data_IF_241106592157
#
_entry.id   IF_241106592157
#
_cell.length_a   1.000
_cell.length_b   1.000
_cell.length_c   1.000
_cell.angle_alpha   90.00
_cell.angle_beta   90.00
_cell.angle_gamma   90.00
#
_symmetry.space_group_name_H-M   'P 1'
#
loop_
_entity.id
_entity.type
_entity.pdbx_description
1 polymer ?
#
# COMPACT_ATOMS: atom_id res chain seq x y z
N UNK A 1 2.26 -26.40 6.81
CA UNK A 1 3.12 -25.99 5.82
C UNK A 1 3.55 -24.89 5.49
N UNK A 2 4.86 -25.12 5.27
CA UNK A 2 5.21 -23.10 5.33
C UNK A 2 4.48 -22.67 3.57
N UNK A 3 3.64 -21.85 3.90
CA UNK A 3 3.33 -21.52 2.01
C UNK A 3 4.65 -20.26 1.59
N UNK A 4 4.78 -20.67 0.38
CA UNK A 4 5.70 -20.58 -0.71
C UNK A 4 5.50 -18.88 -0.62
N UNK A 5 6.67 -17.94 -0.78
CA UNK A 5 6.39 -17.36 -0.83
C UNK A 5 6.22 -16.18 -1.58
N UNK A 6 5.31 -15.60 -1.94
CA UNK A 6 4.12 -14.71 -3.18
C UNK A 6 5.73 -13.75 -3.91
N UNK A 7 6.58 -13.59 -3.56
CA UNK A 7 7.43 -12.80 -4.28
C UNK A 7 8.59 -13.43 -4.62
N UNK A 8 8.95 -14.33 -3.87
CA UNK A 8 9.62 -15.51 -4.85
C UNK A 8 8.71 -16.62 -5.38
N UNK A 9 7.76 -16.81 -6.06
CA UNK A 9 6.79 -17.23 -6.62
C UNK A 9 7.31 -16.40 -7.99
N UNK A 10 6.64 -15.62 -7.68
CA UNK A 10 6.88 -14.00 -8.93
C UNK A 10 8.57 -14.40 -9.22
N UNK A 11 9.29 -14.06 -8.79
CA UNK A 11 10.96 -13.73 -9.55
C UNK A 11 10.90 -15.36 -10.10
N UNK A 12 11.04 -16.39 -9.38
CA UNK A 12 10.62 -17.64 -10.49
C UNK A 12 10.24 -17.91 -11.61
N UNK A 13 9.36 -16.89 -12.08
CA UNK A 13 8.45 -16.88 -13.26
C UNK A 13 9.18 -15.83 -14.00
N UNK A 14 9.86 -14.98 -13.74
CA UNK A 14 10.18 -13.27 -14.14
C UNK A 14 11.72 -13.23 -13.70
N UNK A 15 12.72 -14.16 -14.92
CA UNK A 15 14.23 -14.59 -14.53
C UNK A 15 14.60 -13.20 -15.23
N UNK A 16 14.66 -12.22 -15.44
CA UNK A 16 14.91 -11.18 -15.78
C UNK A 16 14.97 -9.93 -14.64
N UNK A 17 14.00 -9.93 -14.06
CA UNK A 17 13.88 -9.22 -12.94
C UNK A 17 14.70 -9.75 -11.90
N UNK A 18 14.26 -11.42 -11.54
CA UNK A 18 15.39 -11.93 -10.68
C UNK A 18 16.81 -11.45 -10.61
N UNK A 19 17.16 -11.70 -12.11
CA UNK A 19 18.64 -11.44 -11.88
C UNK A 19 19.45 -9.74 -11.97
N UNK A 20 18.42 -9.12 -11.95
CA UNK A 20 18.63 -7.37 -11.77
C UNK A 20 18.67 -7.49 -10.57
N UNK A 21 17.23 -7.77 -9.46
CA UNK A 21 17.62 -7.69 -8.18
C UNK A 21 18.53 -8.70 -7.31
N UNK A 22 19.09 -9.85 -7.88
CA UNK A 22 20.17 -10.32 -7.19
C UNK A 22 21.25 -9.58 -7.50
N UNK A 23 21.54 -9.25 -8.50
CA UNK A 23 23.15 -8.30 -9.28
C UNK A 23 22.82 -7.16 -7.82
N UNK A 24 21.94 -6.25 -7.74
CA UNK A 24 21.62 -5.31 -6.83
C UNK A 24 21.83 -5.51 -5.30
N UNK A 25 21.55 -6.45 -5.05
CA UNK A 25 21.64 -7.26 -3.78
C UNK A 25 23.44 -7.67 -3.32
N UNK A 26 23.52 -8.28 -4.69
CA UNK A 26 25.37 -8.63 -4.45
C UNK A 26 26.15 -6.88 -4.55
N UNK A 27 25.55 -5.81 -4.97
CA UNK A 27 26.33 -4.67 -4.68
C UNK A 27 27.07 -4.68 -6.39
N UNK A 28 26.22 -5.49 -7.05
CA UNK A 28 27.16 -5.33 -8.37
C UNK A 28 25.75 -4.36 -9.82
N UNK A 29 24.93 -3.40 -8.90
CA UNK A 29 24.18 -3.18 -9.95
C UNK A 29 24.70 -2.81 -11.23
N UNK A 30 23.96 -3.39 -12.55
CA UNK A 30 24.37 -2.63 -13.65
C UNK A 30 22.80 -2.37 -14.20
N UNK A 31 22.02 -1.49 -12.94
CA UNK A 31 20.21 -0.82 -13.42
C UNK A 31 20.71 0.52 -13.57
N UNK A 32 19.60 1.46 -13.81
CA UNK A 32 19.45 2.66 -13.60
C UNK A 32 18.53 2.65 -12.85
N UNK A 33 18.50 3.54 -11.76
CA UNK A 33 16.83 3.73 -10.72
C UNK A 33 15.57 4.08 -11.95
N UNK A 34 15.31 4.44 -13.24
CA UNK A 34 14.57 4.22 -13.74
C UNK A 34 13.93 3.12 -14.06
N UNK A 35 15.08 2.20 -14.77
CA UNK A 35 15.43 1.19 -15.12
C UNK A 35 14.61 0.04 -13.89
N UNK A 36 15.23 0.32 -13.24
CA UNK A 36 14.91 -0.61 -11.45
C UNK A 36 13.33 -0.50 -11.53
N UNK A 37 12.48 0.57 -11.19
CA UNK A 37 11.11 1.29 -11.30
C UNK A 37 10.25 0.76 -12.66
N UNK A 38 10.98 0.91 -13.53
CA UNK A 38 9.80 1.32 -14.56
C UNK A 38 9.32 -0.48 -14.83
N UNK A 39 10.55 -1.06 -14.92
CA UNK A 39 11.33 -2.38 -15.83
C UNK A 39 10.61 -3.97 -14.42
N UNK A 40 11.01 -3.28 -13.42
CA UNK A 40 11.46 -3.71 -12.70
C UNK A 40 10.35 -4.22 -11.29
N UNK A 41 10.54 -2.99 -10.30
CA UNK A 41 9.82 -2.95 -9.13
C UNK A 41 8.32 -2.51 -9.53
N UNK A 42 7.71 -2.07 -10.29
CA UNK A 42 5.93 -1.33 -10.21
C UNK A 42 5.70 -2.68 -11.20
N UNK A 43 6.44 -3.31 -12.30
CA UNK A 43 5.77 -4.70 -12.91
C UNK A 43 5.72 -5.65 -11.78
N UNK A 44 6.38 -6.00 -10.89
CA UNK A 44 6.51 -6.82 -9.51
C UNK A 44 5.17 -6.55 -8.59
N UNK A 45 5.17 -5.19 -8.16
CA UNK A 45 3.89 -4.84 -7.24
C UNK A 45 2.58 -4.99 -8.26
N UNK A 46 2.51 -4.68 -9.75
CA UNK A 46 1.34 -5.16 -10.18
C UNK A 46 1.31 -6.61 -10.20
N UNK A 47 1.69 -7.52 -10.91
CA UNK A 47 1.81 -8.47 -10.79
C UNK A 47 1.78 -9.54 -9.60
N UNK A 48 2.08 -9.37 -8.69
CA UNK A 48 1.69 -9.84 -7.20
C UNK A 48 0.38 -9.69 -6.81
N UNK A 49 -0.37 -8.33 -7.24
CA UNK A 49 -1.34 -7.59 -6.89
C UNK A 49 -2.67 -8.25 -7.93
N UNK A 50 -1.99 -8.76 -9.34
CA UNK A 50 -3.06 -9.13 -9.69
C UNK A 50 -3.33 -10.88 -8.73
N UNK A 51 -2.34 -11.42 -8.57
CA UNK A 51 -2.41 -12.73 -8.23
C UNK A 51 -3.12 -13.14 -6.80
N UNK A 52 -3.14 -11.75 -6.06
CA UNK A 52 -3.28 -11.73 -4.92
C UNK A 52 -5.12 -11.19 -5.01
N UNK A 53 -5.29 -10.52 -5.81
CA UNK A 53 -6.99 -10.35 -6.58
C UNK A 53 -7.69 -11.62 -7.15
N UNK A 54 -6.78 -12.21 -7.99
CA UNK A 54 -7.45 -13.32 -8.55
C UNK A 54 -7.87 -14.52 -7.15
N UNK A 55 -6.98 -14.19 -6.16
CA UNK A 55 -6.64 -15.52 -4.95
C UNK A 55 -8.27 -15.66 -3.84
N UNK A 56 -8.68 -13.97 -3.99
CA UNK A 56 -9.75 -13.10 -3.15
C UNK A 56 -10.91 -13.56 -3.86
N UNK A 57 -11.02 -13.22 -5.47
CA UNK A 57 -11.85 -13.57 -6.38
C UNK A 57 -13.23 -12.11 -5.58
N UNK A 58 -12.92 -11.07 -5.47
CA UNK A 58 -14.10 -9.92 -4.81
C UNK A 58 -15.43 -10.47 -5.36
N UNK A 59 -16.11 -10.58 -6.49
CA UNK A 59 -16.90 -10.61 -7.11
C UNK A 59 -17.43 -12.32 -6.02
N UNK A 60 -16.80 -13.21 -5.71
CA UNK A 60 -17.48 -14.14 -5.30
C UNK A 60 -17.35 -14.51 -3.54
N UNK A 61 -17.27 -13.66 -3.10
CA UNK A 61 -17.27 -13.28 -1.32
C UNK A 61 -18.44 -13.14 -0.92
N UNK A 62 -18.89 -14.24 0.23
CA UNK A 62 -19.84 -13.89 1.31
C UNK A 62 -19.98 -12.56 1.74
N UNK A 63 -20.97 -12.52 2.52
CA UNK A 63 -21.21 -10.92 3.61
C UNK A 63 -19.76 -10.78 4.30
N UNK A 64 -19.53 -11.72 4.76
CA UNK A 64 -18.96 -12.07 5.78
C UNK A 64 -17.64 -12.19 5.75
N UNK A 65 -17.45 -12.70 4.62
CA UNK A 65 -15.71 -12.37 3.65
C UNK A 65 -15.59 -10.88 3.59
N UNK A 66 -16.65 -10.30 2.58
CA UNK A 66 -16.27 -9.47 2.23
C UNK A 66 -15.95 -8.14 3.53
N UNK A 67 -16.79 -8.25 4.43
CA UNK A 67 -17.01 -7.52 6.02
C UNK A 67 -15.08 -7.28 6.61
N UNK A 68 -14.69 -8.91 6.44
CA UNK A 68 -13.61 -9.17 7.10
C UNK A 68 -12.45 -8.25 6.56
N UNK A 69 -12.34 -8.30 5.09
CA UNK A 69 -11.35 -7.64 4.68
C UNK A 69 -11.54 -6.18 4.59
N UNK A 70 -12.74 -6.01 4.66
CA UNK A 70 -13.55 -4.26 4.82
C UNK A 70 -12.28 -3.62 6.20
N UNK A 71 -12.75 -4.68 7.41
CA UNK A 71 -12.45 -3.99 8.20
C UNK A 71 -11.03 -4.34 8.83
N UNK A 72 -10.02 -4.93 7.96
CA UNK A 72 -8.46 -5.17 8.65
C UNK A 72 -7.89 -4.33 7.32
N UNK A 73 -8.07 -4.29 6.13
CA UNK A 73 -7.96 -2.90 5.59
C UNK A 73 -7.93 -1.68 6.21
N UNK A 74 -9.13 -1.16 6.75
CA UNK A 74 -9.76 -0.10 7.96
C UNK A 74 -8.55 0.00 8.86
N UNK A 75 -7.75 -0.99 9.17
CA UNK A 75 -6.72 -0.85 10.38
C UNK A 75 -5.61 -0.18 9.75
N UNK A 76 -4.87 -0.77 8.41
CA UNK A 76 -3.65 0.32 7.94
C UNK A 76 -4.07 1.27 7.61
N UNK A 77 -5.16 2.14 7.26
CA UNK A 77 -5.51 2.89 6.77
C UNK A 77 -5.48 4.18 8.01
N UNK A 78 -5.64 3.29 8.77
CA UNK A 78 -5.73 4.18 10.64
C UNK A 78 -4.75 4.36 11.35
N UNK A 79 -3.80 3.63 10.45
CA UNK A 79 -1.92 3.66 11.42
C UNK A 79 -1.44 4.53 9.72
N UNK A 80 -1.50 4.25 8.46
CA UNK A 80 -0.47 5.06 7.64
C UNK A 80 -0.06 6.41 7.88
N UNK A 81 -0.51 7.26 8.34
CA UNK A 81 -0.94 8.39 8.70
C UNK A 81 0.58 8.34 9.69
N UNK A 82 0.53 7.89 10.60
CA UNK A 82 1.27 7.68 12.14
C UNK A 82 2.76 6.52 11.66
N UNK A 83 2.96 6.30 11.14
CA UNK A 83 3.83 5.26 10.24
C UNK A 83 4.59 6.41 9.09
N UNK A 84 4.44 7.20 8.44
CA UNK A 84 4.92 8.22 8.00
C UNK A 84 5.23 9.18 8.54
N UNK A 85 4.61 9.66 9.99
CA UNK A 85 5.28 10.59 10.36
C UNK A 85 6.50 10.38 11.22
N UNK A 86 6.47 8.53 11.40
CA UNK A 86 7.99 8.46 12.25
C UNK A 86 8.65 7.72 11.23
N UNK A 87 8.33 7.68 9.95
CA UNK A 87 9.32 7.33 8.65
C UNK A 87 10.21 8.84 8.61
N UNK A 88 9.39 9.71 8.82
CA UNK A 88 9.73 11.25 7.96
C UNK A 88 10.99 11.67 9.27
N UNK A 89 10.37 11.44 10.96
CA UNK A 89 11.31 11.83 11.90
C UNK A 89 12.85 10.64 11.82
N UNK A 90 12.64 9.81 11.15
CA UNK A 90 13.87 8.09 11.21
C UNK A 90 14.71 8.47 9.65
N UNK A 91 14.12 9.22 8.76
CA UNK A 91 15.25 9.86 8.08
C UNK A 91 15.94 11.41 8.15
N UNK A 92 15.07 12.33 8.92
CA UNK A 92 15.83 13.40 8.92
C UNK A 92 16.87 13.82 8.67
N UNK A 93 17.41 12.99 9.56
CA UNK A 93 19.25 13.14 9.83
C UNK A 93 20.57 12.81 8.79
N UNK A 94 19.50 12.11 7.73
CA UNK A 94 19.92 10.99 6.45
C UNK A 94 19.38 11.67 5.75
N UNK A 95 18.87 12.02 5.32
CA UNK A 95 17.99 12.89 4.19
C UNK A 95 17.17 13.08 4.58
N UNK A 96 16.71 14.94 4.24
CA UNK A 96 16.27 15.81 4.69
C UNK A 96 14.70 15.99 3.86
N UNK A 97 15.06 15.59 2.15
CA UNK A 97 14.30 15.69 1.25
C UNK A 97 13.30 14.76 1.19
N UNK A 98 13.86 13.37 1.46
CA UNK A 98 12.39 12.24 1.93
C UNK A 98 12.26 12.28 2.82
N UNK A 99 12.63 13.01 4.11
CA UNK A 99 12.25 13.16 5.34
C UNK A 99 10.78 14.31 5.25
N UNK A 100 11.01 15.27 3.47
CA UNK A 100 10.04 16.24 3.89
C UNK A 100 8.92 15.80 3.02
N UNK A 101 9.07 14.81 2.07
CA UNK A 101 8.27 14.11 1.04
C UNK A 101 7.59 12.99 2.00
N UNK A 102 7.79 12.24 3.01
CA UNK A 102 7.26 11.29 3.96
C UNK A 102 5.87 12.52 4.90
N UNK A 103 6.53 13.87 5.25
CA UNK A 103 5.92 14.69 5.95
C UNK A 103 4.68 15.09 4.78
N UNK A 104 4.72 15.31 3.57
CA UNK A 104 3.60 15.90 2.58
C UNK A 104 2.66 14.80 2.96
N UNK A 105 3.09 13.23 2.60
CA UNK A 105 2.04 12.49 2.83
C UNK A 105 1.67 11.55 3.89
N UNK A 106 2.23 12.60 5.17
CA UNK A 106 1.17 12.02 6.57
C UNK A 106 0.55 12.94 6.67
N UNK A 107 0.65 14.62 6.02
CA UNK A 107 -0.54 15.31 6.41
C UNK A 107 -1.66 15.44 5.25
N UNK A 108 -1.56 14.49 4.12
CA UNK A 108 -2.35 14.05 3.07
C UNK A 108 -3.05 13.14 3.91
N UNK A 109 -2.52 12.20 4.33
CA UNK A 109 -3.32 11.25 4.94
C UNK A 109 -3.79 11.34 6.42
N UNK A 110 -3.45 11.94 7.00
CA UNK A 110 -3.70 12.16 8.58
C UNK A 110 -4.43 13.29 8.52
N UNK A 111 -4.82 14.07 6.84
CA UNK A 111 -5.93 15.44 7.16
C UNK A 111 -5.23 16.67 6.99
N UNK A 112 -5.36 17.32 6.20
CA UNK A 112 -4.88 18.32 5.92
C UNK A 112 -5.77 19.49 6.64
N UNK A 113 -4.77 20.64 7.05
CA UNK A 113 -5.65 21.23 8.10
C UNK A 113 -6.48 22.62 7.22
N UNK A 114 -7.79 22.36 7.10
CA UNK A 114 -9.12 23.26 6.99
C UNK A 114 -9.01 22.97 5.47
N UNK A 115 -8.47 21.79 4.98
CA UNK A 115 -8.99 21.16 3.36
C UNK A 115 -9.49 19.70 3.70
N UNK A 116 -8.62 18.38 3.79
CA UNK A 116 -9.15 17.30 3.49
C UNK A 116 -9.14 16.30 4.77
N UNK A 117 -10.28 15.94 5.22
CA UNK A 117 -9.91 15.20 6.68
C UNK A 117 -8.94 13.57 6.40
N UNK A 118 -9.07 13.34 7.70
CA UNK A 118 -7.64 12.02 7.41
C UNK A 118 -8.64 11.17 6.41
N UNK A 119 -7.62 10.17 5.71
CA UNK A 119 -8.51 9.22 5.08
C UNK A 119 -8.50 7.82 5.83
N UNK A 120 -8.92 8.04 6.70
CA UNK A 120 -9.72 7.18 7.54
C UNK A 120 -10.62 7.00 8.36
N UNK A 121 -10.78 8.96 8.52
CA UNK A 121 -12.00 9.42 8.82
C UNK A 121 -12.83 9.50 8.07
N UNK A 122 -12.41 9.63 6.35
CA UNK A 122 -13.35 9.31 5.38
C UNK A 122 -13.77 8.52 4.79
N UNK A 123 -12.59 6.82 5.30
CA UNK A 123 -13.06 5.85 5.02
C UNK A 123 -14.09 5.34 5.72
N UNK A 124 -13.87 5.62 7.18
CA UNK A 124 -15.04 5.11 8.15
C UNK A 124 -16.00 5.14 7.87
N UNK A 125 -15.68 6.96 8.35
CA UNK A 125 -17.61 8.12 7.88
C UNK A 125 -18.05 7.12 6.63
N UNK A 126 -17.57 7.11 5.73
CA UNK A 126 -18.15 6.57 4.62
C UNK A 126 -19.02 5.37 4.76
N UNK A 127 -18.05 4.28 5.00
CA UNK A 127 -18.83 2.88 5.36
C UNK A 127 -20.06 3.08 6.10
N UNK A 128 -19.69 3.65 7.37
CA UNK A 128 -20.63 3.70 8.46
C UNK A 128 -21.98 4.15 7.56
N UNK A 129 -22.19 5.47 7.01
CA UNK A 129 -22.93 6.50 6.60
C UNK A 129 -23.95 5.95 5.24
N UNK A 130 -23.15 5.28 4.27
CA UNK A 130 -23.78 4.42 3.28
C UNK A 130 -24.01 2.91 3.57
N UNK A 131 -22.88 1.62 4.31
CA UNK A 131 -23.46 0.64 4.24
C UNK A 131 -23.79 0.14 5.73
N UNK A 132 -23.47 1.50 6.79
CA UNK A 132 -24.00 1.05 8.49
C UNK A 132 -22.86 0.27 9.17
N UNK A 133 -22.10 -0.02 8.22
CA UNK A 133 -20.46 -0.77 8.92
C UNK A 133 -20.11 0.07 9.06
N UNK A 134 -20.08 -0.38 10.82
CA UNK A 134 -18.87 0.54 11.82
C UNK A 134 -17.75 -0.77 11.84
N UNK A 135 -16.52 0.00 11.01
CA UNK A 135 -14.86 -0.53 11.11
C UNK A 135 -14.15 0.48 12.32
N UNK A 136 -14.68 1.49 13.05
CA UNK A 136 -14.17 2.21 14.31
C UNK A 136 -13.99 1.31 15.17
N UNK A 137 -12.82 0.72 15.70
CA UNK A 137 -12.33 0.11 16.80
C UNK A 137 -12.69 -1.56 16.48
N UNK A 138 -12.56 -1.68 15.43
CA UNK A 138 -11.70 -3.12 15.18
C UNK A 138 -10.61 -3.56 15.64
N UNK A 139 -10.30 -4.64 16.21
CA UNK A 139 -9.06 -5.40 16.53
C UNK A 139 -8.77 -6.87 15.68
N UNK A 140 -7.71 -5.75 14.86
CA UNK A 140 -7.08 -6.20 13.93
C UNK A 140 -6.73 -7.92 14.33
N UNK A 141 -6.76 -8.53 13.39
CA UNK A 141 -6.44 -10.16 13.18
C UNK A 141 -4.34 -10.30 13.50
N UNK A 142 -3.95 -11.19 13.79
CA UNK A 142 -2.61 -11.33 13.99
C UNK A 142 -1.97 -11.21 12.92
N UNK A 143 -2.08 -11.62 11.79
CA UNK A 143 -1.96 -11.25 10.42
C UNK A 143 -1.31 -9.56 10.21
N UNK A 144 -2.71 -8.96 10.31
CA UNK A 144 -2.40 -7.55 10.30
C UNK A 144 -1.96 -6.99 11.28
N UNK A 145 -1.95 -7.54 12.20
CA UNK A 145 -0.79 -6.78 13.53
C UNK A 145 0.49 -7.31 13.46
N UNK A 146 0.72 -8.29 12.64
CA UNK A 146 2.27 -8.41 11.81
C UNK A 146 2.79 -7.64 10.92
N UNK A 147 2.21 -7.67 10.07
CA UNK A 147 2.23 -6.36 9.08
C UNK A 147 2.42 -4.62 9.63
N UNK A 148 1.58 -4.49 10.82
CA UNK A 148 1.80 -3.21 11.64
C UNK A 148 3.31 -3.11 12.04
N UNK A 149 3.40 -4.53 12.85
CA UNK A 149 4.86 -4.46 13.68
C UNK A 149 5.50 -4.51 12.79
N UNK A 150 5.76 -4.92 11.35
CA UNK A 150 6.64 -4.63 10.17
C UNK A 150 7.02 -3.40 9.78
N UNK A 151 6.20 -2.74 9.52
CA UNK A 151 6.21 -1.09 9.66
C UNK A 151 6.90 -0.35 10.75
N UNK A 152 6.77 -0.68 12.03
CA UNK A 152 7.16 -0.16 12.96
C UNK A 152 8.68 -0.62 13.74
N UNK A 153 9.16 -1.65 12.83
CA UNK A 153 10.19 -2.24 13.08
C UNK A 153 11.10 -1.63 11.84
N UNK A 154 10.75 -1.57 11.01
CA UNK A 154 10.95 -0.62 9.50
C UNK A 154 11.28 0.68 9.93
N UNK A 155 10.88 1.43 10.62
CA UNK A 155 10.97 2.95 10.72
C UNK A 155 12.29 3.08 12.13
N UNK A 156 11.77 2.12 12.74
CA UNK A 156 12.57 2.66 14.21
C UNK A 156 14.42 1.29 13.63
N UNK A 157 14.42 0.60 13.20
CA UNK A 157 16.13 0.47 13.20
C UNK A 157 16.57 -0.08 12.00
N UNK A 158 16.21 0.69 10.78
CA UNK A 158 16.46 0.48 9.87
C UNK A 158 16.83 2.05 8.87
N UNK A 159 18.19 1.95 7.68
CA UNK A 159 19.03 2.95 7.39
C UNK A 159 17.71 4.14 6.65
N UNK A 160 17.84 5.31 5.68
CA UNK A 160 17.04 5.87 5.23
C UNK A 160 16.66 5.43 3.72
N UNK A 161 18.00 5.11 3.15
CA UNK A 161 17.53 3.91 2.41
C UNK A 161 16.65 2.64 2.35
N UNK A 162 16.81 1.32 3.63
CA UNK A 162 15.86 0.64 3.44
C UNK A 162 14.67 1.29 3.47
N UNK A 163 14.60 2.39 4.85
CA UNK A 163 13.04 3.18 5.21
C UNK A 163 12.39 3.74 3.58
N UNK A 164 13.31 4.31 2.60
CA UNK A 164 12.79 4.63 1.29
C UNK A 164 12.60 3.59 0.34
N UNK A 165 12.88 2.35 0.24
CA UNK A 165 12.85 1.32 -0.05
C UNK A 165 11.34 0.22 0.15
N UNK A 166 11.12 0.47 1.63
CA UNK A 166 9.75 -0.27 2.30
C UNK A 166 8.31 0.76 2.17
N UNK A 167 8.58 2.23 2.45
CA UNK A 167 7.95 2.87 1.88
C UNK A 167 7.37 2.88 0.30
N UNK A 168 8.29 3.00 -0.66
CA UNK A 168 7.57 3.02 -2.24
C UNK A 168 7.24 1.18 -2.28
N UNK A 169 7.47 0.40 -2.03
CA UNK A 169 6.46 -1.08 -1.77
C UNK A 169 5.31 -0.38 -1.27
N UNK A 170 4.99 0.23 -0.34
CA UNK A 170 3.56 0.56 0.68
C UNK A 170 2.73 1.22 -0.24
N UNK A 171 3.48 2.30 -0.53
CA UNK A 171 2.64 3.54 -1.54
C UNK A 171 2.49 2.62 -3.16
N UNK A 172 3.27 2.36 -3.98
CA UNK A 172 3.50 1.28 -4.98
C UNK A 172 2.31 0.87 -5.24
N UNK A 173 1.79 0.30 -4.24
CA UNK A 173 0.85 -0.67 -4.11
C UNK A 173 -0.59 -0.52 -3.97
N UNK A 174 -0.59 1.20 -3.91
CA UNK A 174 -1.92 1.87 -3.34
C UNK A 174 -2.68 2.00 -4.13
N UNK A 175 -2.73 2.08 -5.16
CA UNK A 175 -3.64 1.54 -6.52
C UNK A 175 -4.21 0.57 -6.45
N UNK A 176 -3.80 -0.26 -6.84
CA UNK A 176 -4.01 -1.88 -7.20
C UNK A 176 -4.76 -2.38 -5.77
N UNK A 177 -4.28 -1.89 -4.49
CA UNK A 177 -5.05 -2.40 -2.88
C UNK A 177 -6.33 -1.58 -3.26
N UNK A 178 -6.53 -0.24 -3.23
CA UNK A 178 -7.16 0.95 -3.34
C UNK A 178 -8.61 0.42 -4.67
N UNK A 179 -8.22 0.00 -5.59
CA UNK A 179 -9.08 -0.85 -6.57
C UNK A 179 -9.81 -2.58 -6.30
N UNK A 180 -8.65 -2.94 -5.35
CA UNK A 180 -9.26 -4.55 -4.95
C UNK A 180 -9.96 -3.99 -3.41
N UNK A 181 -9.93 -3.02 -2.86
CA UNK A 181 -10.86 -2.54 -2.04
C UNK A 181 -12.17 -1.95 -2.31
N UNK A 182 -12.13 -1.18 -3.43
CA UNK A 182 -13.07 -0.81 -3.85
C UNK A 182 -14.08 -2.17 -4.44
N UNK A 183 -13.39 -2.69 -4.77
CA UNK A 183 -13.97 -3.94 -5.57
C UNK A 183 -15.38 -4.87 -4.42
N UNK A 184 -14.13 -5.31 -3.51
CA UNK A 184 -14.65 -5.96 -2.22
C UNK A 184 -15.74 -4.85 -1.73
N UNK A 185 -16.12 -3.77 -1.85
CA UNK A 185 -16.56 -3.18 -1.10
C UNK A 185 -18.00 -3.05 -1.90
N UNK A 186 -18.17 -2.65 -3.25
CA UNK A 186 -18.83 -3.40 -4.07
C UNK A 186 -19.20 -4.13 -3.94
N UNK A 187 -18.70 -5.63 -3.67
CA UNK A 187 -19.98 -6.48 -3.64
C UNK A 187 -20.15 -6.51 -2.15
N UNK A 188 -19.78 -6.47 -0.87
CA UNK A 188 -20.44 -5.85 0.02
C UNK A 188 -21.91 -5.11 -0.06
N UNK A 189 -21.58 -4.01 -0.72
CA UNK A 189 -22.72 -2.87 -1.07
C UNK A 189 -24.21 -3.74 -1.64
N UNK A 190 -23.72 -4.36 -2.77
CA UNK A 190 -24.53 -5.39 -3.56
C UNK A 190 -25.32 -6.62 -2.66
N UNK A 191 -24.74 -6.60 -1.62
CA UNK A 191 -25.00 -8.02 -0.97
C UNK A 191 -26.03 -7.11 0.42
N UNK A 192 -25.67 -6.06 0.83
CA UNK A 192 -26.50 -5.48 2.14
C UNK A 192 -27.44 -4.56 1.91
N UNK A 193 -27.13 -3.80 0.60
CA UNK A 193 -27.97 -2.77 0.65
C UNK A 193 -28.17 -2.64 -0.72
N UNK A 194 -27.67 -3.28 -1.68
CA UNK A 194 -28.50 -3.42 -3.18
C UNK A 194 -27.70 -2.57 -3.83
N UNK A 195 -26.38 -2.10 -3.52
CA UNK A 195 -26.02 -0.99 -4.77
C UNK A 195 -24.47 -0.80 -4.39
N UNK A 196 -23.29 -0.80 -5.61
CA UNK A 196 -22.18 -0.82 -5.54
C UNK A 196 -21.80 0.79 -4.99
N UNK A 197 -20.87 0.32 -4.65
CA UNK A 197 -19.66 1.52 -4.15
C UNK A 197 -20.17 3.37 -5.07
N UNK A 198 -19.91 3.19 -6.35
CA UNK A 198 -20.35 3.97 -7.22
C UNK A 198 -21.50 4.62 -7.20
N UNK A 199 -22.61 4.21 -6.53
CA UNK A 199 -24.17 4.52 -6.05
C UNK A 199 -24.24 5.06 -5.02
N UNK A 200 -23.08 5.14 -4.04
CA UNK A 200 -23.03 5.22 -2.75
C UNK A 200 -21.97 6.47 -2.33
N UNK A 201 -22.99 7.80 -2.24
CA UNK A 201 -22.27 9.40 -2.04
C UNK A 201 -21.10 9.28 -0.99
N UNK A 202 -21.23 8.91 -0.09
CA UNK A 202 -19.62 8.94 0.67
C UNK A 202 -18.31 8.24 0.26
N UNK A 203 -18.81 6.52 -0.18
CA UNK A 203 -18.27 5.66 -0.64
C UNK A 203 -17.70 6.51 -1.94
N UNK A 204 -18.48 6.92 -2.88
CA UNK A 204 -18.19 7.23 -4.18
C UNK A 204 -16.77 8.04 -4.10
N UNK A 205 -17.09 9.45 -3.09
CA UNK A 205 -16.35 10.46 -3.27
C UNK A 205 -14.88 10.05 -2.38
N UNK A 206 -14.55 8.97 -1.41
CA UNK A 206 -13.77 8.12 -1.38
C UNK A 206 -12.78 7.69 -1.69
N UNK A 207 -13.71 7.12 -3.34
CA UNK A 207 -12.62 6.15 -4.27
C UNK A 207 -12.33 7.47 -5.44
N UNK A 208 -13.23 7.80 -5.12
CA UNK A 208 -12.88 8.86 -6.71
C UNK A 208 -11.49 9.73 -5.80
N UNK A 209 -11.61 10.27 -4.54
CA UNK A 209 -10.14 11.04 -4.22
C UNK A 209 -9.12 10.26 -4.51
N UNK A 210 -8.71 8.59 -4.19
CA UNK A 210 -7.62 7.96 -4.72
C UNK A 210 -7.53 7.86 -5.94
N UNK A 211 -8.14 7.14 -6.98
CA UNK A 211 -8.10 6.63 -7.93
C UNK A 211 -8.45 7.88 -9.17
N UNK A 212 -9.26 8.94 -9.14
CA UNK A 212 -9.78 9.67 -9.94
C UNK A 212 -8.44 10.81 -9.95
N UNK A 213 -7.59 11.16 -11.49
CA UNK A 213 -6.49 12.57 -12.01
C UNK A 213 -7.12 13.35 -11.94
N UNK A 214 -8.55 13.97 -12.05
CA UNK A 214 -9.34 14.93 -12.11
C UNK A 214 -10.06 15.88 -11.09
N UNK A 215 -9.98 14.38 -10.28
CA UNK A 215 -10.56 15.17 -8.65
C UNK A 215 -10.28 16.20 -8.26
N UNK A 216 -10.96 16.94 -6.98
CA UNK A 216 -10.05 18.66 -6.26
C UNK A 216 -9.08 18.40 -5.58
N UNK A 217 -8.89 17.19 -5.25
CA UNK A 217 -7.63 16.58 -4.32
C UNK A 217 -6.45 15.66 -5.08
N UNK A 218 -6.85 15.94 -6.22
CA UNK A 218 -5.65 15.49 -7.61
C UNK A 218 -4.80 16.33 -7.09
N UNK A 219 -3.18 16.25 -7.46
CA UNK A 219 -1.67 16.75 -7.60
C UNK A 219 -1.97 17.83 -8.63
N UNK A 220 -2.00 18.87 -8.58
CA UNK A 220 -1.28 19.86 -9.68
C UNK A 220 -1.23 19.35 -11.16
N UNK A 221 -0.43 17.96 -11.02
CA UNK A 221 0.41 17.50 -11.92
C UNK A 221 -0.32 16.85 -12.76
N UNK A 222 -2.21 16.68 -12.71
CA UNK A 222 -2.69 15.52 -13.38
C UNK A 222 -2.82 14.06 -12.94
N UNK A 223 -2.07 13.87 -11.50
CA UNK A 223 -1.45 12.29 -10.82
C UNK A 223 -3.20 12.88 -9.74
N UNK A 224 -3.56 11.37 -9.41
CA UNK A 224 -4.54 11.26 -8.41
C UNK A 224 -3.37 11.38 -7.20
N UNK A 225 -4.15 11.06 -5.89
CA UNK A 225 -3.17 11.39 -4.60
C UNK A 225 -2.46 9.89 -4.90
N UNK A 226 -3.15 9.00 -4.69
CA UNK A 226 -2.02 7.75 -5.23
C UNK A 226 -0.83 8.08 -5.47
N UNK A 227 -0.82 7.90 -6.50
CA UNK A 227 -0.01 8.05 -8.00
C UNK A 227 1.29 9.34 -7.52
N UNK A 228 0.71 10.58 -6.82
CA UNK A 228 1.44 11.30 -6.55
C UNK A 228 2.19 10.99 -5.33
N UNK A 229 1.76 9.97 -4.27
CA UNK A 229 2.90 9.63 -3.56
C UNK A 229 3.80 8.39 -3.96
N UNK A 230 3.42 7.46 -5.43
CA UNK A 230 4.22 6.43 -5.63
C UNK A 230 5.13 7.46 -6.26
N UNK A 231 4.97 8.07 -7.03
CA UNK A 231 5.94 9.10 -7.74
C UNK A 231 6.93 10.26 -7.03
N UNK A 232 6.25 10.46 -5.76
CA UNK A 232 6.96 11.28 -4.05
C UNK A 232 8.14 10.25 -4.13
N UNK A 233 8.09 9.08 -3.79
CA UNK A 233 8.85 7.92 -3.42
C UNK A 233 9.83 7.43 -4.34
N UNK A 234 9.43 7.46 -5.59
CA UNK A 234 9.89 6.68 -6.75
C UNK A 234 11.21 7.59 -7.24
N UNK A 235 11.05 8.77 -7.39
CA UNK A 235 11.80 10.11 -7.56
C UNK A 235 13.59 9.97 -6.67
N UNK A 236 13.22 9.74 -5.47
CA UNK A 236 14.29 9.29 -4.52
C UNK A 236 15.17 8.08 -5.11
N UNK A 237 14.27 6.65 -5.29
CA UNK A 237 15.42 5.72 -6.20
C UNK A 237 15.78 6.48 -7.35
N UNK A 238 15.45 6.62 -8.54
CA UNK A 238 15.43 7.04 -9.63
C UNK A 238 16.65 7.98 -9.36
N UNK A 239 16.74 9.11 -8.39
CA UNK A 239 18.10 10.02 -8.60
C UNK A 239 18.65 9.40 -7.13
N UNK A 240 18.72 8.11 -6.78
CA UNK A 240 19.77 7.80 -5.32
C UNK A 240 21.17 8.39 -4.89
N UNK A 241 21.88 8.62 -6.27
CA UNK A 241 23.35 8.67 -6.11
C UNK A 241 23.10 10.24 -5.98
N UNK A 242 22.23 11.21 -6.07
CA UNK A 242 22.18 12.44 -5.28
C UNK A 242 22.01 12.27 -4.08
N UNK A 243 20.63 11.79 -3.46
CA UNK A 243 20.31 11.64 -2.55
C UNK A 243 21.27 10.40 -1.49
N UNK A 244 22.49 10.04 -1.91
CA UNK A 244 23.45 9.27 -1.13
C UNK A 244 22.69 7.94 -0.67
N UNK A 245 21.86 7.58 -1.32
CA UNK A 245 20.79 6.59 -0.92
C UNK A 245 21.41 5.08 -1.40
N UNK A 246 21.68 3.96 -1.05
CA UNK A 246 22.24 2.29 -1.15
C UNK A 246 21.30 1.76 -1.78
N UNK A 247 21.07 1.42 -3.09
CA UNK A 247 20.74 0.33 -3.16
C UNK A 247 20.13 -0.91 -2.92
N UNK A 248 21.08 -1.38 -2.86
CA UNK A 248 20.94 -2.84 -1.91
C UNK A 248 20.00 -2.53 -0.74
N UNK A 249 20.20 -1.63 -0.33
CA UNK A 249 19.55 -1.64 0.87
C UNK A 249 18.30 -1.20 0.79
N UNK A 250 17.64 -0.22 -0.03
CA UNK A 250 16.48 0.15 -0.75
C UNK A 250 15.65 -0.97 -1.24
N UNK A 251 16.72 -1.88 -1.98
CA UNK A 251 16.19 -3.28 -2.64
C UNK A 251 15.72 -4.31 -1.19
N UNK A 252 16.04 -4.19 -0.13
CA UNK A 252 16.06 -5.19 1.21
C UNK A 252 14.51 -5.06 1.25
N UNK A 253 14.73 -3.41 2.00
CA UNK A 253 13.44 -2.77 2.21
C UNK A 253 12.37 -2.81 1.27
N UNK A 254 12.25 -2.99 0.34
CA UNK A 254 10.98 -2.73 -0.59
C UNK A 254 10.98 -4.24 -0.69
N UNK A 255 11.61 -5.41 -0.87
CA UNK A 255 11.23 -6.79 -0.76
C UNK A 255 10.91 -7.15 0.96
N UNK A 256 11.09 -6.24 1.44
CA UNK A 256 10.68 -7.19 3.18
C UNK A 256 9.13 -6.32 3.40
N UNK A 257 8.82 -5.05 3.10
CA UNK A 257 7.23 -4.75 2.58
C UNK A 257 6.51 -5.44 1.93
N UNK A 258 7.10 -5.73 0.84
CA UNK A 258 5.71 -6.29 -0.58
C UNK A 258 5.61 -7.21 -0.20
N UNK A 259 6.50 -8.00 0.64
CA UNK A 259 6.56 -9.82 0.81
C UNK A 259 5.85 -9.79 2.03
N UNK A 260 5.65 -8.80 2.69
CA UNK A 260 5.04 -8.57 3.90
C UNK A 260 3.58 -8.22 3.92
N UNK A 261 3.17 -7.24 2.90
CA UNK A 261 1.62 -7.35 2.53
C UNK A 261 1.78 -8.50 1.25
N UNK A 262 1.83 -9.29 0.75
CA UNK A 262 1.90 -10.54 -0.01
C UNK A 262 1.22 -11.73 1.08
N UNK A 263 2.07 -12.22 2.07
CA UNK A 263 1.89 -12.70 3.27
C UNK A 263 0.59 -12.26 3.63
N UNK A 264 0.41 -10.78 4.12
CA UNK A 264 -0.44 -10.27 4.87
C UNK A 264 -1.72 -10.82 4.12
N UNK A 265 -1.65 -10.24 2.91
CA UNK A 265 -3.17 -10.84 2.15
C UNK A 265 -3.51 -12.32 1.95
N UNK A 266 -2.18 -13.11 1.95
CA UNK A 266 -2.55 -14.72 1.80
C UNK A 266 -3.05 -15.18 3.07
N UNK A 267 -3.00 -14.80 4.41
CA UNK A 267 -2.96 -15.35 5.43
C UNK A 267 -4.58 -15.07 5.98
N UNK A 268 -5.04 -13.80 5.46
CA UNK A 268 -6.11 -12.87 5.75
C UNK A 268 -7.32 -13.81 4.59
N UNK A 269 -6.57 -13.84 3.14
CA UNK A 269 -7.62 -15.09 2.70
C UNK A 269 -7.97 -16.75 3.49
N UNK A 270 -6.68 -16.98 4.00
CA UNK A 270 -7.05 -18.12 4.71
C UNK A 270 -8.68 -18.26 5.61
N UNK A 271 -8.25 -16.76 6.71
CA UNK A 271 -8.92 -16.69 7.49
C UNK A 271 -10.28 -16.34 7.06
N UNK A 272 -10.39 -15.30 5.69
CA UNK A 272 -11.99 -15.31 5.56
C UNK A 272 -12.78 -16.92 4.65
N UNK A 273 -11.59 -17.67 4.06
CA UNK A 273 -12.51 -19.52 3.88
C UNK A 273 -12.41 -20.35 5.08
N UNK A 274 -12.31 -19.38 6.32
CA UNK A 274 -12.68 -20.13 7.52
C UNK A 274 -14.00 -19.43 8.04
N UNK A 275 -14.63 -18.51 7.18
CA UNK A 275 -15.77 -17.95 8.35
C UNK A 275 -16.93 -18.96 7.25
N UNK A 276 -17.91 -18.83 8.22
CA UNK A 276 -19.19 -19.76 7.90
C UNK A 276 -19.98 -19.16 6.81
#
# INVERSE_FOLDING_TARGET
MTQQSTVDAYLDTHPDTKAVIEKVLLNAPDVTGDELIDKHLAPMMDGIFELITEQIAPQNLSVQQAELYIKELSVFARYNAQFLRRAAASVEGACFELAHEFRRNHLEEGGERGHIPAHYTLYSGALLADLGLRVNGHVPAPETLTLLTLHDLLVEGSSASTICGGYYATEGVAINETVLLRSITDRYGELTVGAPSAQLPALDYYYQLHLDEEHEAAAGDGLSVEAAHIEGIATFIRNRDLYHLDLPQILDGFLQILEGMARWWGELTVRAHSLP
#
